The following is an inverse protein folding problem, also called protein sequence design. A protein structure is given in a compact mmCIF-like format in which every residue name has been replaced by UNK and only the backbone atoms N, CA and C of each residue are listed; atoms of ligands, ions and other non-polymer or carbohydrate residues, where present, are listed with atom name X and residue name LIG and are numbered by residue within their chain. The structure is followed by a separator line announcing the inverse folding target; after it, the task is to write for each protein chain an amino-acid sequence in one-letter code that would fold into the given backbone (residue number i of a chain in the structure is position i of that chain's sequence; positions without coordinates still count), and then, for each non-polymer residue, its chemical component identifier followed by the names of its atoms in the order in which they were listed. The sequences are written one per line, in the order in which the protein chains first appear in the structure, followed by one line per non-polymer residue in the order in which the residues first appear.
data_IF_035109476602
#
_entry.id   IF_035109476602
#
_cell.length_a   1.000
_cell.length_b   1.000
_cell.length_c   1.000
_cell.angle_alpha   90.00
_cell.angle_beta   90.00
_cell.angle_gamma   90.00
#
_symmetry.space_group_name_H-M   'P 1'
#
loop_
_entity.id
_entity.type
_entity.pdbx_description
1 polymer ?
#
# COMPACT_ATOMS: atom_id res chain seq x y z
N UNK A 1 -5.37 -50.65 -21.32
CA UNK A 1 -6.35 -50.71 -19.92
C UNK A 1 -7.19 -51.73 -19.00
N UNK A 2 -6.76 -53.08 -19.28
CA UNK A 2 -8.18 -54.33 -18.78
C UNK A 2 -7.17 -54.46 -17.07
N UNK A 3 -6.09 -54.57 -17.01
CA UNK A 3 -5.57 -54.89 -15.80
C UNK A 3 -5.49 -54.08 -14.55
N UNK A 4 -5.54 -54.84 -13.86
CA UNK A 4 -5.85 -53.43 -12.39
C UNK A 4 -4.76 -52.73 -11.89
N UNK A 5 -3.20 -53.40 -12.40
CA UNK A 5 -1.94 -52.98 -12.28
C UNK A 5 -1.69 -51.65 -12.94
N UNK A 6 -2.57 -51.80 -14.65
CA UNK A 6 -2.38 -50.28 -15.43
C UNK A 6 -3.33 -49.33 -14.97
N UNK A 7 -4.63 -49.99 -14.12
CA UNK A 7 -5.58 -48.71 -13.69
C UNK A 7 -4.06 -47.96 -12.72
N UNK A 8 -4.08 -48.43 -11.55
CA UNK A 8 -2.93 -48.11 -10.58
C UNK A 8 -2.11 -47.41 -11.38
N UNK A 9 -1.19 -47.64 -12.00
CA UNK A 9 -0.06 -46.93 -12.47
C UNK A 9 -0.53 -45.41 -13.59
N UNK A 10 -1.71 -45.61 -13.91
CA UNK A 10 -1.93 -44.13 -14.50
C UNK A 10 -2.87 -43.03 -13.26
N UNK A 11 -3.31 -43.93 -12.14
CA UNK A 11 -4.14 -42.99 -11.00
C UNK A 11 -2.20 -42.52 -10.50
N UNK A 12 -1.48 -43.19 -10.11
CA UNK A 12 -0.44 -42.65 -9.73
C UNK A 12 0.13 -41.89 -10.35
N UNK A 13 0.67 -41.87 -11.87
CA UNK A 13 0.83 -40.79 -12.56
C UNK A 13 0.21 -39.88 -12.40
N UNK A 14 -1.03 -39.63 -12.55
CA UNK A 14 -1.93 -38.25 -12.36
C UNK A 14 -1.86 -37.82 -11.14
N UNK A 15 -1.50 -38.19 -9.82
CA UNK A 15 -1.06 -37.75 -8.77
C UNK A 15 -0.14 -37.06 -8.44
N UNK A 16 1.12 -37.97 -9.33
CA UNK A 16 2.75 -37.10 -9.62
C UNK A 16 2.31 -35.89 -10.53
N UNK A 17 1.62 -36.00 -11.58
CA UNK A 17 1.49 -34.59 -12.53
C UNK A 17 0.89 -33.71 -11.49
N UNK A 18 -0.19 -33.86 -10.66
CA UNK A 18 -1.00 -32.50 -10.05
C UNK A 18 0.04 -31.93 -8.95
N UNK A 19 0.94 -33.07 -8.37
CA UNK A 19 1.55 -32.22 -7.32
C UNK A 19 3.21 -31.10 -8.10
N UNK A 20 3.53 -31.86 -9.39
CA UNK A 20 4.28 -30.61 -10.20
C UNK A 20 3.61 -29.85 -10.53
N UNK A 21 2.64 -29.85 -11.19
CA UNK A 21 1.51 -28.92 -11.19
C UNK A 21 1.21 -27.56 -10.55
N UNK A 22 0.94 -28.37 -8.94
CA UNK A 22 0.61 -27.23 -7.73
C UNK A 22 2.17 -26.70 -7.55
N UNK A 23 3.38 -28.08 -7.46
CA UNK A 23 4.43 -26.76 -7.06
C UNK A 23 4.72 -25.81 -8.14
N UNK A 24 4.54 -26.22 -9.27
CA UNK A 24 4.82 -24.75 -10.43
C UNK A 24 3.74 -23.48 -10.39
N UNK A 25 2.83 -23.59 -10.00
CA UNK A 25 1.54 -22.57 -9.42
C UNK A 25 2.18 -22.55 -8.47
N UNK A 26 2.45 -22.36 -7.07
CA UNK A 26 2.83 -22.36 -5.70
C UNK A 26 4.10 -21.29 -6.23
N UNK A 27 4.89 -21.77 -7.13
CA UNK A 27 6.58 -20.83 -7.06
C UNK A 27 6.31 -19.77 -8.00
N UNK A 28 5.25 -19.61 -9.13
CA UNK A 28 4.74 -18.76 -9.25
C UNK A 28 3.95 -17.55 -8.92
N UNK A 29 2.80 -18.20 -8.09
CA UNK A 29 2.03 -16.99 -6.95
C UNK A 29 3.20 -16.66 -6.18
N UNK A 30 3.44 -17.16 -5.60
CA UNK A 30 4.69 -16.68 -4.46
C UNK A 30 5.70 -15.67 -4.77
N UNK A 31 6.27 -15.56 -6.10
CA UNK A 31 7.16 -14.76 -6.70
C UNK A 31 5.98 -13.50 -7.23
N UNK A 32 4.87 -14.05 -7.71
CA UNK A 32 4.13 -12.82 -8.15
C UNK A 32 3.25 -11.79 -6.23
N UNK A 33 3.34 -12.89 -5.45
CA UNK A 33 2.86 -12.15 -4.23
C UNK A 33 4.63 -10.84 -3.55
N UNK A 34 5.29 -11.78 -4.29
CA UNK A 34 6.39 -11.26 -3.70
C UNK A 34 6.29 -9.50 -4.01
N UNK A 35 6.46 -9.45 -5.58
CA UNK A 35 6.44 -8.41 -5.86
C UNK A 35 5.33 -7.32 -5.64
N UNK A 36 4.17 -7.77 -5.35
CA UNK A 36 3.25 -7.16 -5.00
C UNK A 36 3.28 -6.71 -3.87
N UNK A 37 3.94 -7.15 -2.82
CA UNK A 37 4.49 -6.98 -1.08
C UNK A 37 5.17 -5.49 -1.49
N UNK A 38 6.47 -6.19 -2.18
CA UNK A 38 7.43 -5.18 -2.76
C UNK A 38 6.66 -3.59 -3.38
N UNK A 39 5.75 -3.24 -3.82
CA UNK A 39 5.26 -2.28 -4.56
C UNK A 39 4.34 -1.45 -3.78
N UNK A 40 3.59 -2.50 -2.66
CA UNK A 40 3.02 -1.63 -1.73
C UNK A 40 4.09 -1.01 -0.62
N UNK A 41 5.11 -1.68 -0.31
CA UNK A 41 6.26 -1.21 0.55
C UNK A 41 7.25 0.17 -0.23
N UNK A 42 6.94 0.08 -1.70
CA UNK A 42 7.83 1.07 -2.32
C UNK A 42 7.22 2.24 -2.30
N UNK A 43 5.94 2.30 -2.66
CA UNK A 43 5.20 2.93 -3.26
C UNK A 43 4.05 3.73 -2.76
N UNK A 44 2.98 2.09 -2.39
CA UNK A 44 1.73 2.71 -2.02
C UNK A 44 1.51 3.20 -0.49
N UNK A 45 2.74 2.29 0.32
CA UNK A 45 3.09 2.72 2.02
C UNK A 45 3.45 4.10 1.74
N UNK A 46 4.43 4.52 0.85
CA UNK A 46 4.86 6.04 1.24
C UNK A 46 4.10 7.33 0.64
N UNK A 47 3.27 6.73 -0.19
CA UNK A 47 2.07 7.64 -0.83
C UNK A 47 1.32 7.57 0.01
N UNK A 48 0.86 6.84 1.09
CA UNK A 48 -0.12 7.23 2.09
C UNK A 48 0.73 7.84 3.42
N UNK A 49 1.67 7.79 3.85
CA UNK A 49 2.03 8.29 4.40
C UNK A 49 2.27 9.77 4.40
N UNK A 50 2.43 10.18 2.89
CA UNK A 50 2.79 11.76 2.51
C UNK A 50 0.93 12.27 2.76
N UNK A 51 0.00 11.65 2.08
CA UNK A 51 -1.62 11.98 2.19
C UNK A 51 -1.89 12.00 3.97
N UNK A 52 -1.55 11.02 4.79
CA UNK A 52 -1.60 11.47 6.43
C UNK A 52 -1.18 12.69 7.06
N UNK A 53 0.23 13.02 6.43
CA UNK A 53 1.14 14.21 6.55
C UNK A 53 0.06 15.79 5.74
N UNK A 54 -0.84 15.95 5.04
CA UNK A 54 -1.13 16.44 4.29
C UNK A 54 -2.58 16.50 4.85
N UNK A 55 -3.29 15.67 5.48
CA UNK A 55 -4.44 15.56 6.13
C UNK A 55 -4.26 16.16 7.62
N UNK A 56 -2.84 15.57 8.46
CA UNK A 56 -2.78 16.18 9.73
C UNK A 56 -2.82 17.86 9.89
N UNK A 57 -1.62 18.60 8.56
CA UNK A 57 -1.31 19.92 8.55
C UNK A 57 -3.02 20.24 8.05
N UNK A 58 -4.00 19.79 7.47
CA UNK A 58 -5.13 20.50 7.16
C UNK A 58 -5.35 20.93 8.50
N UNK A 59 -5.90 19.48 9.23
CA UNK A 59 -6.21 19.75 10.94
C UNK A 59 -5.51 20.99 11.76
N UNK A 60 -4.25 20.83 11.75
CA UNK A 60 -3.61 22.09 12.34
C UNK A 60 -3.69 23.38 11.96
N UNK A 61 -3.98 23.49 10.20
CA UNK A 61 -4.24 24.88 9.66
C UNK A 61 -5.83 25.20 10.01
N UNK A 62 -6.85 24.43 10.44
CA UNK A 62 -7.88 24.37 10.57
C UNK A 62 -7.94 24.72 12.49
N UNK A 63 -7.16 24.07 12.91
CA UNK A 63 -7.33 24.66 14.08
C UNK A 63 -6.71 26.04 14.74
N UNK A 64 -5.34 26.24 14.00
CA UNK A 64 -5.13 27.55 13.90
C UNK A 64 -5.75 28.57 13.06
N UNK A 65 -6.76 28.41 12.53
CA UNK A 65 -7.51 29.81 11.86
C UNK A 65 -8.68 29.59 13.04
N UNK A 66 -8.85 28.35 13.73
CA UNK A 66 -10.48 28.83 14.88
C UNK A 66 -9.67 29.45 15.58
N UNK A 67 -8.17 29.12 16.15
CA UNK A 67 -7.78 30.08 17.81
C UNK A 67 -7.57 31.54 17.07
N UNK A 68 -7.07 31.86 16.15
CA UNK A 68 -6.84 33.41 15.58
C UNK A 68 -7.97 33.84 15.99
N UNK A 69 -9.87 33.30 15.14
CA UNK A 69 -10.64 33.81 15.31
C UNK A 69 -11.37 34.10 16.31
N UNK A 70 -11.08 32.97 17.59
CA UNK A 70 -11.21 33.37 19.27
C UNK A 70 -11.06 34.48 19.80
N UNK A 71 -9.41 34.42 19.55
CA UNK A 71 -8.34 34.64 20.46
C UNK A 71 -7.73 35.98 20.05
N UNK A 72 -7.50 36.24 18.44
CA UNK A 72 -7.06 37.96 18.42
C UNK A 72 -5.26 37.65 18.06
N UNK A 73 -4.46 36.71 18.42
CA UNK A 73 -3.52 36.42 18.80
C UNK A 73 -3.07 36.20 17.29
N UNK A 74 -1.64 36.97 16.75
CA UNK A 74 -1.29 36.91 15.49
C UNK A 74 -0.10 35.78 15.58
N UNK A 75 0.13 35.12 16.32
CA UNK A 75 1.26 34.04 16.06
C UNK A 75 0.15 32.81 15.85
N UNK A 76 -1.09 32.68 15.93
CA UNK A 76 -1.81 31.49 15.28
C UNK A 76 -2.34 31.91 13.90
N UNK A 77 -2.21 33.17 13.53
CA UNK A 77 -2.19 33.76 11.66
C UNK A 77 -0.77 32.80 11.18
N UNK A 78 0.21 33.33 11.73
CA UNK A 78 1.65 33.00 11.53
C UNK A 78 2.09 31.44 11.16
N UNK A 79 1.51 30.71 12.36
CA UNK A 79 1.03 29.35 11.89
C UNK A 79 0.11 28.67 10.74
N UNK A 80 -0.87 29.06 10.33
CA UNK A 80 -1.57 28.81 9.86
C UNK A 80 -0.87 29.27 8.77
N UNK A 81 -0.73 30.77 7.94
CA UNK A 81 0.51 30.88 6.90
C UNK A 81 1.44 30.00 6.74
N UNK A 82 2.70 29.42 7.78
CA UNK A 82 3.24 28.35 7.91
C UNK A 82 2.97 27.04 7.40
N UNK A 83 2.20 26.42 7.42
CA UNK A 83 1.41 25.16 7.61
C UNK A 83 0.84 25.62 6.20
N UNK A 84 0.42 26.22 5.43
CA UNK A 84 0.06 26.55 4.40
C UNK A 84 1.23 26.42 3.73
N UNK A 85 2.42 26.94 3.48
CA UNK A 85 3.26 26.86 2.51
C UNK A 85 3.89 25.43 2.71
N UNK A 86 4.15 24.81 3.97
CA UNK A 86 4.31 23.14 4.36
C UNK A 86 3.95 22.64 3.59
N UNK A 87 2.32 22.53 3.38
CA UNK A 87 1.22 21.97 2.30
C UNK A 87 1.30 21.66 0.83
N UNK A 88 2.22 23.00 0.65
CA UNK A 88 2.47 22.74 -0.96
C UNK A 88 3.26 21.93 -1.63
N UNK A 89 4.87 22.00 -0.43
CA UNK A 89 5.52 21.18 -0.70
C UNK A 89 5.00 19.62 -0.34
N UNK A 90 4.13 19.10 0.57
CA UNK A 90 3.82 18.36 0.60
C UNK A 90 2.69 17.76 -0.88
N UNK A 91 2.36 18.54 -1.50
CA UNK A 91 1.06 18.48 -2.11
C UNK A 91 2.00 18.20 -3.92
N UNK A 92 3.38 18.71 -3.83
CA UNK A 92 4.15 18.92 -4.99
C UNK A 92 4.72 17.47 -5.33
N UNK A 93 5.19 16.49 -3.86
CA UNK A 93 5.70 15.72 -3.20
C UNK A 93 4.78 14.32 -4.28
N UNK A 94 2.77 14.80 -3.46
CA UNK A 94 2.56 13.36 -3.61
C UNK A 94 1.85 13.22 -5.51
N UNK A 95 1.64 14.06 -5.81
CA UNK A 95 1.47 14.03 -7.05
C UNK A 95 2.98 14.75 -8.36
N UNK A 96 3.51 13.93 -8.67
CA UNK A 96 4.69 13.98 -9.50
C UNK A 96 3.42 14.08 -11.02
#
# INVERSE_FOLDING_TARGET
MKSIKGKVMVAFSLIISLCVNLGAFNIYSSNKSLVHSQDIIERELPLLIQDEKLLYNLAQRTAFARTYILYGDESYKERFLQYTEESQVIQVISWP
#
